data_IF_044283889677
#
_entry.id   IF_044283889677
#
_cell.length_a   1.000
_cell.length_b   1.000
_cell.length_c   1.000
_cell.angle_alpha   90.00
_cell.angle_beta   90.00
_cell.angle_gamma   90.00
#
_symmetry.space_group_name_H-M   'P 1'
#
loop_
_entity.id
_entity.type
_entity.pdbx_description
1 polymer ?
#
# COMPACT_ATOMS: atom_id res chain seq x y z
N UNK A 1 -11.44 -21.68 10.42
CA UNK A 1 -9.51 -20.81 11.02
C UNK A 1 -8.95 -21.60 10.60
N UNK A 2 -8.23 -20.61 8.95
CA UNK A 2 -7.01 -21.28 8.64
C UNK A 2 -5.59 -21.73 9.56
N UNK A 3 -5.10 -22.57 9.62
CA UNK A 3 -3.82 -22.92 10.35
C UNK A 3 -2.83 -22.23 10.10
N UNK A 4 -2.69 -20.82 9.35
CA UNK A 4 -1.51 -20.40 9.03
C UNK A 4 -1.23 -19.06 9.81
N UNK A 5 -0.39 -18.92 9.92
CA UNK A 5 -0.08 -16.93 10.66
C UNK A 5 0.19 -16.35 9.66
N UNK A 6 -1.33 -15.01 10.84
CA UNK A 6 -1.15 -13.96 9.21
C UNK A 6 0.07 -12.54 10.09
N UNK A 7 0.23 -11.99 8.93
CA UNK A 7 0.96 -10.82 8.89
C UNK A 7 0.43 -9.34 9.36
N UNK A 8 1.30 -9.35 10.69
CA UNK A 8 0.39 -8.03 11.80
C UNK A 8 1.13 -6.57 11.02
N UNK A 9 0.14 -5.68 10.91
CA UNK A 9 0.09 -4.66 10.15
C UNK A 9 0.76 -3.40 11.37
N UNK A 10 1.01 -2.44 11.37
CA UNK A 10 1.25 -1.05 12.29
C UNK A 10 -0.22 -0.59 12.46
N UNK A 11 -0.46 -0.02 13.64
CA UNK A 11 -1.32 0.86 13.87
C UNK A 11 -1.50 1.65 12.50
N UNK A 12 -0.84 2.15 12.23
CA UNK A 12 -0.26 3.67 10.64
C UNK A 12 -1.55 2.74 10.10
N UNK A 13 -1.30 1.64 9.24
CA UNK A 13 -1.83 0.90 8.31
C UNK A 13 -2.78 0.56 8.70
N UNK A 14 -3.44 -0.14 9.37
CA UNK A 14 -4.34 -0.66 9.90
C UNK A 14 -5.66 0.22 10.03
N UNK A 15 -4.78 1.55 10.57
CA UNK A 15 -6.03 2.89 10.65
C UNK A 15 -6.12 3.38 8.76
N UNK A 16 -5.40 3.42 7.82
CA UNK A 16 -5.03 3.75 6.73
C UNK A 16 -5.83 2.72 5.81
N UNK A 17 -5.87 1.62 5.68
CA UNK A 17 -6.23 0.65 5.16
C UNK A 17 -6.45 -0.32 5.75
N UNK A 18 -7.53 -0.82 5.99
CA UNK A 18 -8.12 -1.90 7.18
C UNK A 18 -8.28 -3.12 6.35
N UNK A 19 -9.11 -2.78 4.79
CA UNK A 19 -9.15 -3.68 3.77
C UNK A 19 -8.08 -4.10 3.04
N UNK A 20 -6.89 -3.32 3.09
CA UNK A 20 -5.88 -4.13 2.54
C UNK A 20 -5.28 -4.93 3.65
N UNK A 21 -5.25 -5.06 4.74
CA UNK A 21 -4.87 -5.64 5.72
C UNK A 21 -5.22 -7.05 5.53
N UNK A 22 -6.58 -7.36 5.33
CA UNK A 22 -7.53 -8.44 5.57
C UNK A 22 -7.15 -9.00 4.13
N UNK A 23 -6.59 -8.45 2.83
CA UNK A 23 -6.76 -8.89 1.57
C UNK A 23 -5.43 -9.16 1.46
N UNK A 24 -4.62 -8.65 2.23
CA UNK A 24 -2.92 -8.92 2.21
C UNK A 24 -2.80 -10.05 3.05
N UNK A 25 -3.68 -10.68 3.98
CA UNK A 25 -3.48 -11.78 4.75
C UNK A 25 -4.37 -12.86 3.91
N UNK A 26 -5.45 -12.42 3.28
CA UNK A 26 -5.94 -13.42 2.62
C UNK A 26 -5.26 -14.03 1.41
N UNK A 27 -4.34 -13.18 1.07
CA UNK A 27 -3.29 -13.94 -0.17
C UNK A 27 -1.80 -14.46 0.49
N UNK A 28 -1.38 -14.08 1.65
CA UNK A 28 -1.01 -14.36 2.53
C UNK A 28 -1.08 -15.77 2.84
N UNK A 29 -2.43 -16.31 3.26
CA UNK A 29 -2.68 -17.65 3.26
C UNK A 29 -3.04 -18.40 2.79
N UNK A 30 -3.16 -17.80 1.39
CA UNK A 30 -3.41 -18.64 0.40
C UNK A 30 -1.66 -19.07 -0.59
N UNK A 31 -0.92 -18.36 -0.08
CA UNK A 31 0.61 -17.76 -0.58
C UNK A 31 1.13 -19.07 0.47
N UNK A 32 0.70 -19.05 1.84
CA UNK A 32 1.44 -20.49 2.76
C UNK A 32 0.42 -22.24 2.58
N UNK A 33 -0.35 -21.81 1.85
CA UNK A 33 -1.13 -22.98 1.28
C UNK A 33 -0.64 -23.24 0.12
N UNK A 34 0.70 -22.99 -0.41
CA UNK A 34 0.85 -23.39 -1.61
C UNK A 34 -0.23 -22.85 -2.97
N UNK A 35 -0.92 -22.08 -2.79
CA UNK A 35 -1.96 -21.55 -4.05
C UNK A 35 -0.87 -20.82 -4.60
N UNK A 36 0.05 -21.24 -5.45
CA UNK A 36 0.62 -20.11 -5.83
C UNK A 36 0.03 -19.03 -7.04
N UNK A 37 -1.63 -19.75 -7.87
CA UNK A 37 -1.69 -19.38 -9.24
C UNK A 37 -2.53 -18.07 -8.51
N UNK A 38 -2.64 -18.04 -7.38
CA UNK A 38 -3.88 -17.13 -7.20
C UNK A 38 -3.61 -15.89 -5.90
N UNK A 39 -2.49 -16.07 -4.86
CA UNK A 39 -2.00 -15.37 -4.06
C UNK A 39 -1.09 -14.24 -4.76
N UNK A 40 -0.86 -14.71 -6.16
CA UNK A 40 -0.39 -12.97 -6.70
C UNK A 40 -1.56 -12.53 -7.34
N UNK A 41 -2.80 -12.87 -7.43
CA UNK A 41 -3.82 -12.14 -8.10
C UNK A 41 -4.31 -11.27 -6.81
N UNK A 42 -4.64 -12.05 -5.30
CA UNK A 42 -4.75 -11.59 -3.74
C UNK A 42 -3.65 -10.47 -3.62
N UNK A 43 -2.70 -10.49 -3.94
CA UNK A 43 -1.14 -9.80 -3.57
C UNK A 43 -1.85 -8.14 -4.51
N UNK A 44 -1.95 -8.26 -5.72
CA UNK A 44 -2.51 -7.14 -6.55
C UNK A 44 -3.61 -6.78 -6.09
N UNK A 45 -4.55 -6.85 -5.70
CA UNK A 45 -5.82 -6.17 -5.08
C UNK A 45 -5.50 -5.78 -4.31
N UNK A 46 -4.78 -6.16 -2.53
CA UNK A 46 -4.17 -5.86 -1.74
C UNK A 46 -3.60 -4.54 -2.40
N UNK A 47 -2.52 -4.17 -3.40
CA UNK A 47 -1.92 -2.95 -3.63
C UNK A 47 -2.56 -2.03 -4.28
N UNK A 48 -3.55 -2.41 -4.42
CA UNK A 48 -4.89 -1.12 -5.55
C UNK A 48 -5.45 -0.69 -3.97
N UNK A 49 -6.13 -1.40 -2.46
CA UNK A 49 -6.61 -0.89 -1.91
C UNK A 49 -5.51 -0.06 -1.10
N UNK A 50 -4.58 -0.13 -0.34
CA UNK A 50 -3.22 0.34 -0.02
C UNK A 50 -3.01 1.95 -0.91
N UNK A 51 -2.82 1.84 -1.83
CA UNK A 51 -2.48 2.58 -2.60
C UNK A 51 -3.93 3.60 -2.49
N UNK A 52 -4.73 3.18 -3.65
CA UNK A 52 -5.93 4.20 -3.19
C UNK A 52 -6.69 4.46 -1.73
N UNK A 53 -6.26 4.04 -0.79
CA UNK A 53 -6.60 4.42 0.27
C UNK A 53 -6.04 5.44 0.74
N UNK A 54 -4.50 5.17 0.94
CA UNK A 54 -3.76 6.26 1.03
C UNK A 54 -3.48 7.48 0.42
N UNK A 55 -3.79 7.23 -1.04
CA UNK A 55 -4.49 8.51 -1.44
C UNK A 55 -5.44 9.27 -1.29
N UNK A 56 -6.91 8.96 -0.68
CA UNK A 56 -7.62 9.35 -0.17
C UNK A 56 -7.20 9.60 1.03
N UNK A 57 -6.71 8.95 2.13
CA UNK A 57 -6.08 9.57 3.16
C UNK A 57 -5.26 11.52 2.76
N UNK A 58 -4.81 10.98 2.01
CA UNK A 58 -3.95 12.49 1.93
C UNK A 58 -4.93 13.57 1.02
N UNK A 59 -5.63 13.16 0.55
CA UNK A 59 -6.57 13.84 -0.39
C UNK A 59 -8.50 13.59 -0.18
N UNK A 60 -8.72 14.09 0.82
CA UNK A 60 -10.26 13.06 1.40
C UNK A 60 -10.91 13.65 0.47
N UNK A 61 -11.16 14.77 -0.01
CA UNK A 61 -12.13 15.17 -1.11
C UNK A 61 -12.19 14.93 -2.92
N UNK A 62 -10.94 13.64 -2.86
CA UNK A 62 -10.90 13.44 -3.51
C UNK A 62 -11.62 12.00 -3.91
N UNK A 63 -11.82 11.27 -2.83
CA UNK A 63 -12.37 10.01 -2.96
C UNK A 63 -13.38 9.59 -3.56
N UNK A 64 -14.57 10.60 -3.91
CA UNK A 64 -15.51 9.96 -4.87
C UNK A 64 -14.42 9.76 -6.23
N UNK A 65 -13.71 10.39 -6.81
CA UNK A 65 -12.97 10.48 -8.29
C UNK A 65 -12.12 9.02 -7.90
N UNK A 66 -11.30 9.15 -6.95
CA UNK A 66 -10.38 7.86 -6.76
C UNK A 66 -10.70 6.78 -6.88
N UNK A 67 -12.35 6.53 -6.19
CA UNK A 67 -13.11 5.72 -6.66
C UNK A 67 -13.47 4.88 -7.66
N UNK A 68 -13.69 5.69 -8.45
CA UNK A 68 -14.20 5.64 -9.93
C UNK A 68 -13.60 4.71 -10.46
N UNK A 69 -14.27 3.89 -11.16
CA UNK A 69 -14.00 2.25 -11.80
C UNK A 69 -13.49 2.83 -13.02
N UNK A 70 -13.14 3.38 -13.79
CA UNK A 70 -12.17 3.94 -14.87
C UNK A 70 -11.18 4.44 -14.37
N UNK A 71 -11.20 5.19 -12.86
CA UNK A 71 -9.54 5.81 -12.19
C UNK A 71 -8.80 4.80 -12.36
N UNK A 72 -7.61 4.56 -13.10
CA UNK A 72 -6.50 3.48 -12.82
C UNK A 72 -6.19 3.59 -11.82
N UNK A 73 -5.07 2.77 -11.44
CA UNK A 73 -4.34 2.40 -10.28
C UNK A 73 -2.98 3.44 -10.68
N UNK A 74 -2.70 3.51 -12.11
CA UNK A 74 -1.95 4.14 -12.16
C UNK A 74 -1.80 6.23 -12.13
N UNK A 75 -2.66 5.83 -12.40
CA UNK A 75 -3.37 7.80 -12.53
C UNK A 75 -3.45 8.06 -11.17
N UNK A 76 -4.00 6.88 -10.40
CA UNK A 76 -4.25 7.16 -8.80
C UNK A 76 -2.51 7.75 -8.13
N UNK A 77 -2.23 6.89 -8.44
CA UNK A 77 -0.21 6.57 -8.45
C UNK A 77 0.51 8.22 -8.75
N UNK A 78 0.05 8.28 -9.93
CA UNK A 78 0.48 9.33 -10.89
C UNK A 78 0.17 10.90 -9.80
N UNK A 79 -0.98 11.09 -10.02
CA UNK A 79 -1.81 12.36 -9.82
C UNK A 79 -2.27 12.51 -8.07
N UNK A 80 -2.26 11.86 -6.94
CA UNK A 80 -2.37 11.86 -5.59
C UNK A 80 -1.19 11.44 -4.74
N UNK A 81 -0.11 11.03 -5.25
CA UNK A 81 1.29 10.59 -4.14
C UNK A 81 2.46 11.46 -4.20
N UNK A 82 2.72 12.27 -3.38
CA UNK A 82 3.77 12.96 -4.53
C UNK A 82 5.25 12.74 -4.23
N UNK A 83 5.39 11.46 -2.95
CA UNK A 83 6.39 11.46 -2.49
C UNK A 83 6.88 9.87 -3.72
N UNK A 84 8.12 10.54 -4.35
CA UNK A 84 8.68 9.83 -5.66
C UNK A 84 9.01 7.98 -5.06
N UNK A 85 9.19 7.24 -3.75
CA UNK A 85 9.63 6.57 -3.48
C UNK A 85 8.70 6.01 -3.15
N UNK A 86 7.10 6.12 -2.90
CA UNK A 86 6.20 5.35 -2.84
C UNK A 86 5.35 5.62 -4.01
N UNK A 87 5.56 6.32 -5.18
CA UNK A 87 5.40 6.27 -6.55
C UNK A 87 6.22 4.97 -6.95
N UNK A 88 7.70 5.03 -6.96
CA UNK A 88 8.08 3.83 -7.46
C UNK A 88 7.75 2.67 -6.98
N UNK A 89 7.72 2.62 -5.59
CA UNK A 89 7.15 1.38 -5.08
C UNK A 89 5.79 0.78 -5.46
N UNK A 90 5.29 2.09 -5.37
CA UNK A 90 3.15 1.25 -5.63
C UNK A 90 3.53 0.88 -7.32
N UNK A 91 4.02 1.78 -7.96
CA UNK A 91 4.16 0.90 -9.54
C UNK A 91 4.80 -0.17 -9.64
N UNK A 92 5.94 -0.16 -9.32
CA UNK A 92 6.83 -1.87 -9.49
C UNK A 92 5.54 -2.93 -8.57
N UNK A 93 4.78 -2.65 -7.65
CA UNK A 93 4.04 -3.69 -7.03
C UNK A 93 2.85 -3.81 -8.48
N UNK A 94 2.41 -2.60 -8.85
CA UNK A 94 1.64 -2.88 -9.43
C UNK A 94 1.70 -3.13 -10.82
N UNK A 95 2.72 -2.99 -11.31
CA UNK A 95 3.42 -3.88 -12.57
C UNK A 95 3.34 -5.40 -12.43
N UNK A 96 3.95 -6.20 -11.34
CA UNK A 96 4.37 -6.93 -10.78
C UNK A 96 2.68 -7.86 -11.08
N UNK A 97 2.12 -7.09 -9.90
CA UNK A 97 0.72 -7.59 -9.79
C UNK A 97 0.36 -7.94 -11.32
N UNK A 98 0.12 -6.49 -12.24
CA UNK A 98 -0.85 -7.22 -13.33
C UNK A 98 0.18 -8.43 -14.15
N UNK A 99 0.87 -8.42 -13.80
CA UNK A 99 2.06 -9.91 -14.63
C UNK A 99 1.47 -11.28 -13.69
N UNK A 100 0.47 -10.95 -12.29
CA UNK A 100 0.26 -12.22 -11.83
C UNK A 100 -1.66 -12.44 -12.06
N UNK A 101 -2.00 -11.38 -12.67
CA UNK A 101 -3.47 -11.36 -13.78
C UNK A 101 -3.65 -11.72 -14.83
N UNK A 102 -2.58 -11.54 -15.58
CA UNK A 102 -2.33 -11.41 -17.34
C UNK A 102 -1.79 -12.33 -18.02
N UNK A 103 -2.56 -13.27 -19.00
CA UNK A 103 -2.03 -14.41 -19.90
C UNK A 103 -0.44 -14.52 -19.90
N UNK A 104 0.23 -12.97 -20.02
CA UNK A 104 1.25 -12.96 -20.90
C UNK A 104 2.07 -12.05 -19.48
N UNK A 105 3.05 -12.65 -18.73
CA UNK A 105 4.28 -11.65 -18.08
C UNK A 105 5.00 -10.66 -18.77
N UNK A 106 5.11 -9.88 -18.69
CA UNK A 106 6.01 -8.16 -19.09
C UNK A 106 7.17 -8.35 -18.54
N UNK A 107 7.00 -8.90 -17.41
CA UNK A 107 8.48 -8.95 -16.66
C UNK A 107 8.59 -10.29 -15.53
N UNK A 108 8.74 -11.66 -16.99
CA UNK A 108 9.00 -12.93 -16.48
C UNK A 108 10.06 -13.43 -15.49
N UNK A 109 10.99 -12.28 -15.32
CA UNK A 109 12.14 -13.01 -14.59
C UNK A 109 12.14 -12.41 -13.15
N UNK A 110 10.40 -11.63 -12.63
CA UNK A 110 10.02 -11.16 -11.37
C UNK A 110 8.91 -12.33 -11.18
N UNK A 111 8.34 -12.48 -9.91
CA UNK A 111 7.03 -13.23 -9.41
C UNK A 111 6.43 -12.66 -8.37
N UNK A 112 5.51 -13.32 -7.43
CA UNK A 112 4.33 -12.35 -6.52
C UNK A 112 6.08 -12.51 -5.29
N UNK A 113 7.08 -12.86 -5.03
CA UNK A 113 8.03 -12.05 -3.94
C UNK A 113 8.42 -11.41 -4.04
N UNK A 114 9.22 -10.86 -5.06
CA UNK A 114 9.58 -9.75 -5.58
C UNK A 114 8.43 -8.75 -5.52
N UNK A 115 7.09 -8.90 -6.11
CA UNK A 115 5.88 -7.71 -5.92
C UNK A 115 5.48 -7.65 -4.23
N UNK A 116 6.20 -9.01 -3.11
CA UNK A 116 5.50 -8.42 -2.01
C UNK A 116 6.65 -7.80 -1.06
N UNK A 117 8.14 -8.21 -1.87
CA UNK A 117 8.93 -6.95 -1.31
C UNK A 117 9.11 -5.59 -1.71
N UNK A 118 8.39 -5.12 -2.81
CA UNK A 118 7.70 -3.32 -3.25
C UNK A 118 6.67 -3.30 -1.95
N UNK A 119 5.90 -4.02 -1.63
CA UNK A 119 4.77 -4.01 -1.14
C UNK A 119 5.25 -3.73 0.20
N UNK A 120 5.84 -4.34 0.69
CA UNK A 120 7.12 -4.12 2.14
C UNK A 120 7.52 -2.81 1.87
N UNK A 121 7.98 -2.23 1.30
CA UNK A 121 8.71 -1.12 0.84
C UNK A 121 7.84 0.23 0.85
N UNK A 122 6.59 -0.39 0.06
CA UNK A 122 5.49 0.95 0.01
C UNK A 122 4.85 1.18 1.22
N UNK A 123 4.67 -0.40 2.04
CA UNK A 123 4.39 0.09 3.78
C UNK A 123 4.94 1.22 4.48
N UNK A 124 6.75 1.04 4.80
CA UNK A 124 7.53 1.55 5.12
C UNK A 124 7.68 2.71 4.65
N UNK A 125 7.96 3.15 3.79
CA UNK A 125 7.58 5.02 3.15
C UNK A 125 6.23 5.57 3.32
N UNK A 126 4.77 4.83 3.67
CA UNK A 126 3.89 5.18 4.24
C UNK A 126 4.27 5.66 5.45
N UNK A 127 4.40 4.30 6.52
CA UNK A 127 4.56 4.53 7.79
C UNK A 127 5.61 5.61 8.56
N UNK A 128 6.84 5.37 7.63
CA UNK A 128 8.13 6.63 7.66
C UNK A 128 7.35 8.36 7.62
N UNK A 129 6.78 8.38 6.49
CA UNK A 129 5.99 9.36 6.25
C UNK A 129 4.80 10.20 7.30
N UNK A 130 4.28 9.06 8.03
CA UNK A 130 3.11 9.97 8.97
C UNK A 130 3.86 9.58 10.22
N UNK A 131 4.56 8.71 10.62
CA UNK A 131 5.83 8.91 11.78
C UNK A 131 6.11 10.58 12.10
N UNK A 132 6.92 10.82 10.66
CA UNK A 132 7.39 12.09 10.51
C UNK A 132 6.84 13.35 10.53
N UNK A 133 5.41 13.04 10.10
CA UNK A 133 4.75 14.00 10.44
C UNK A 133 4.21 14.61 11.82
N UNK A 134 3.97 13.20 12.12
CA UNK A 134 3.55 13.43 14.28
C UNK A 134 4.96 14.25 15.05
N UNK A 135 6.24 13.92 14.24
CA UNK A 135 7.36 14.27 14.79
C UNK A 135 7.33 15.87 14.34
N UNK A 136 6.47 16.33 13.24
CA UNK A 136 7.02 17.48 12.76
C UNK A 136 5.52 18.25 13.45
N UNK A 137 4.33 17.95 13.92
CA UNK A 137 3.60 18.53 14.62
C UNK A 137 4.20 18.44 16.35
N UNK A 138 4.95 17.11 16.42
CA UNK A 138 5.24 17.61 18.32
C UNK A 138 6.15 18.83 18.35
N UNK A 139 6.75 19.19 17.48
CA UNK A 139 7.88 20.15 17.23
C UNK A 139 7.56 21.67 17.05
N UNK A 140 6.02 21.74 16.37
CA UNK A 140 5.68 22.74 15.95
C UNK A 140 4.84 23.29 17.37
N UNK A 141 4.12 22.19 18.20
CA UNK A 141 3.19 22.52 19.28
C UNK A 141 4.24 23.15 20.55
N UNK A 142 5.44 22.57 20.31
CA UNK A 142 6.25 22.60 21.77
C UNK A 142 6.88 24.46 21.25
N UNK A 143 7.61 24.83 19.95
CA UNK A 143 7.90 25.99 19.68
C UNK A 143 7.13 27.03 20.09
N UNK A 144 5.62 26.68 20.41
CA UNK A 144 5.15 28.05 20.73
C UNK A 144 4.93 28.37 22.37
N UNK A 145 5.61 27.44 23.09
CA UNK A 145 5.65 26.78 24.70
C UNK A 145 6.59 27.66 24.78
N UNK A 146 7.79 28.06 24.50
CA UNK A 146 9.46 28.57 24.54
C UNK A 146 9.59 29.70 24.68
N UNK A 147 8.65 30.73 24.15
CA UNK A 147 8.66 31.86 23.94
C UNK A 147 8.01 32.94 24.65
N UNK A 148 7.51 32.52 25.91
CA UNK A 148 6.60 32.78 27.07
C UNK A 148 7.47 33.11 28.67
N UNK A 149 8.66 32.51 28.77
CA UNK A 149 9.29 32.65 29.88
C UNK A 149 10.40 33.77 30.06
#
# INVERSE_FOLDING_TARGET
IYPFGNTNFSDIVESISPDFTNIYNEAHQAEQAGLTSICGVGYRKAVEFLVKDYAIYLNPEEENNIKKANYTLASCIKDHIDDHRIQNAATASTWLGNDETHYTKRHPDYNYKQMKSFIDTLIKFIELNESYKETESFLGDKAFTADTD
#
